data_IF_589607386897
#
_entry.id   IF_589607386897
#
_cell.length_a   1.000
_cell.length_b   1.000
_cell.length_c   1.000
_cell.angle_alpha   90.00
_cell.angle_beta   90.00
_cell.angle_gamma   90.00
#
_symmetry.space_group_name_H-M   'P 1'
#
loop_
_entity.id
_entity.type
_entity.pdbx_description
1 polymer ?
#
# COMPACT_ATOMS: atom_id res chain seq x y z
N UNK A 1 23.78 -44.18 -12.18
CA UNK A 1 24.17 -44.02 -10.97
C UNK A 1 23.36 -42.62 -10.54
N UNK A 2 22.51 -43.02 -9.97
CA UNK A 2 21.47 -44.18 -9.00
C UNK A 2 20.18 -44.32 -9.34
N UNK A 3 20.10 -45.64 -8.92
CA UNK A 3 18.72 -46.30 -8.56
C UNK A 3 17.79 -46.57 -7.24
N UNK A 4 16.61 -45.87 -7.58
CA UNK A 4 15.78 -46.83 -6.31
C UNK A 4 14.52 -45.97 -6.42
N UNK A 5 13.30 -46.60 -7.52
CA UNK A 5 12.19 -47.68 -6.33
C UNK A 5 10.93 -46.71 -6.43
N UNK A 6 9.75 -46.98 -6.92
CA UNK A 6 8.83 -47.60 -6.67
C UNK A 6 8.58 -47.76 -5.82
N UNK A 7 6.84 -47.62 -5.71
CA UNK A 7 6.34 -47.67 -6.15
C UNK A 7 4.66 -47.30 -5.04
N UNK A 8 3.15 -47.13 -5.64
CA UNK A 8 2.17 -47.78 -5.46
C UNK A 8 1.33 -47.21 -4.94
N UNK A 9 -0.07 -46.72 -5.48
CA UNK A 9 -1.21 -46.95 -5.13
C UNK A 9 -2.09 -46.80 -3.46
N UNK A 10 -3.07 -46.39 -3.18
CA UNK A 10 -4.26 -46.82 -2.39
C UNK A 10 -5.76 -46.76 -3.41
N UNK A 11 -6.38 -47.02 -3.87
CA UNK A 11 -7.72 -47.29 -3.83
C UNK A 11 -9.05 -46.10 -3.88
N UNK A 12 -9.74 -46.32 -5.00
CA UNK A 12 -11.29 -45.72 -5.48
C UNK A 12 -12.03 -46.39 -4.88
N UNK A 13 -13.52 -46.04 -4.61
CA UNK A 13 -14.75 -46.65 -4.34
C UNK A 13 -15.56 -47.25 -2.45
N UNK A 14 -16.46 -46.31 -2.70
CA UNK A 14 -17.27 -46.79 -1.96
C UNK A 14 -18.38 -45.97 -2.24
N UNK A 15 -19.69 -46.41 -3.17
CA UNK A 15 -20.44 -46.05 -2.68
C UNK A 15 -21.66 -47.01 -2.06
N UNK A 16 -22.58 -46.27 -1.29
CA UNK A 16 -23.97 -46.87 -1.00
C UNK A 16 -24.89 -45.99 -0.96
N UNK A 17 -26.36 -46.53 -1.63
CA UNK A 17 -27.37 -45.64 -1.94
C UNK A 17 -28.49 -46.52 -0.92
N UNK A 18 -29.45 -45.38 -0.99
CA UNK A 18 -30.94 -45.19 -0.21
C UNK A 18 -31.41 -46.25 1.00
N UNK A 19 -32.16 -46.07 2.07
CA UNK A 19 -33.84 -45.52 1.57
C UNK A 19 -34.31 -45.04 2.37
N UNK A 20 -35.59 -43.53 2.81
CA UNK A 20 -35.71 -42.97 3.42
C UNK A 20 -37.01 -43.49 4.46
N UNK A 21 -37.17 -43.35 5.24
CA UNK A 21 -37.65 -43.55 6.94
C UNK A 21 -37.95 -42.65 7.85
N UNK A 22 -39.30 -41.85 7.94
CA UNK A 22 -39.45 -41.31 9.40
C UNK A 22 -39.45 -42.36 10.52
N UNK A 23 -39.03 -42.34 11.79
CA UNK A 23 -38.85 -42.53 13.39
C UNK A 23 -38.59 -41.19 13.86
N UNK A 24 -40.18 -41.21 14.26
CA UNK A 24 -39.85 -39.71 16.00
C UNK A 24 -39.40 -40.67 16.45
N UNK A 25 -38.10 -40.44 17.52
CA UNK A 25 -37.53 -40.42 18.33
C UNK A 25 -37.33 -39.07 19.08
N UNK A 26 -38.01 -39.14 20.27
CA UNK A 26 -37.35 -38.06 21.46
C UNK A 26 -35.75 -38.41 21.95
N UNK A 27 -35.23 -38.19 21.83
CA UNK A 27 -33.71 -37.89 21.72
C UNK A 27 -33.82 -37.25 23.32
N UNK A 28 -33.95 -38.00 24.28
CA UNK A 28 -33.47 -37.54 25.94
C UNK A 28 -32.01 -37.85 25.98
N UNK A 29 -31.57 -36.99 25.49
CA UNK A 29 -29.59 -37.04 25.67
C UNK A 29 -29.65 -36.14 26.80
N UNK A 30 -29.09 -36.20 28.05
CA UNK A 30 -28.72 -35.76 29.03
C UNK A 30 -27.39 -34.48 29.19
N UNK A 31 -28.06 -33.32 28.46
CA UNK A 31 -27.24 -31.57 28.86
C UNK A 31 -26.04 -31.56 28.28
N UNK A 32 -25.33 -32.12 27.18
CA UNK A 32 -24.09 -31.53 27.01
C UNK A 32 -24.68 -29.65 27.06
N UNK A 33 -24.28 -29.13 28.25
CA UNK A 33 -23.57 -27.89 28.52
C UNK A 33 -22.34 -27.90 27.44
N UNK A 34 -22.80 -27.09 26.08
CA UNK A 34 -22.07 -26.41 24.88
C UNK A 34 -21.22 -25.17 25.89
N UNK A 35 -20.46 -25.23 26.32
CA UNK A 35 -19.45 -24.00 26.64
C UNK A 35 -19.40 -23.00 25.81
N UNK A 36 -20.83 -22.00 25.93
CA UNK A 36 -20.46 -20.79 25.45
C UNK A 36 -19.15 -20.60 25.20
N UNK A 37 -18.01 -21.25 24.38
CA UNK A 37 -16.87 -20.31 24.49
C UNK A 37 -17.51 -19.03 24.13
N UNK A 38 -16.78 -17.76 24.55
CA UNK A 38 -16.99 -16.43 24.37
C UNK A 38 -16.40 -16.31 22.43
N UNK A 39 -17.30 -15.80 21.46
CA UNK A 39 -17.10 -15.45 19.94
C UNK A 39 -16.61 -14.32 20.33
N UNK A 40 -15.36 -14.22 20.35
CA UNK A 40 -14.71 -12.77 20.12
C UNK A 40 -15.03 -12.08 18.49
N UNK A 41 -15.77 -11.33 18.91
CA UNK A 41 -16.32 -10.27 17.87
C UNK A 41 -14.50 -10.28 16.86
N UNK A 42 -15.61 -10.10 15.69
CA UNK A 42 -14.45 -9.34 14.45
C UNK A 42 -13.60 -8.19 14.73
N UNK A 43 -14.63 -7.23 15.42
CA UNK A 43 -13.98 -6.13 16.02
C UNK A 43 -12.91 -6.53 17.15
N UNK A 44 -12.89 -6.73 17.99
CA UNK A 44 -12.03 -7.66 18.98
C UNK A 44 -10.89 -8.55 18.54
N UNK A 45 -11.17 -9.53 17.73
CA UNK A 45 -10.17 -10.21 16.48
C UNK A 45 -9.34 -8.90 16.37
N UNK A 46 -9.45 -8.47 15.22
CA UNK A 46 -8.65 -7.20 14.67
C UNK A 46 -7.90 -6.45 15.42
N UNK A 47 -8.80 -6.22 16.37
CA UNK A 47 -7.58 -4.92 17.76
C UNK A 47 -6.84 -6.05 17.96
N UNK A 48 -7.01 -7.60 18.46
CA UNK A 48 -6.37 -8.01 18.89
C UNK A 48 -4.81 -8.37 17.67
N UNK A 49 -5.30 -8.67 16.60
CA UNK A 49 -4.21 -8.65 15.20
C UNK A 49 -3.56 -7.81 15.38
N UNK A 50 -3.80 -6.20 15.50
CA UNK A 50 -3.62 -5.13 15.38
C UNK A 50 -2.12 -4.88 17.06
N UNK A 51 -2.60 -5.10 17.81
CA UNK A 51 -2.23 -5.18 19.24
C UNK A 51 -0.95 -6.42 18.75
N UNK A 52 -0.82 -7.28 18.28
CA UNK A 52 -0.07 -8.10 18.01
C UNK A 52 0.97 -7.95 17.02
N UNK A 53 0.64 -7.39 16.43
CA UNK A 53 1.86 -6.37 14.69
C UNK A 53 2.47 -5.48 15.22
N UNK A 54 1.70 -4.66 16.02
CA UNK A 54 2.42 -3.39 16.97
C UNK A 54 3.84 -4.09 17.45
N UNK A 55 3.53 -4.71 18.51
CA UNK A 55 4.05 -5.07 19.46
C UNK A 55 5.42 -6.15 18.83
N UNK A 56 4.96 -6.87 17.76
CA UNK A 56 6.33 -7.31 16.79
C UNK A 56 7.39 -6.22 16.34
N UNK A 57 6.39 -4.99 15.64
CA UNK A 57 7.28 -4.09 15.39
C UNK A 57 8.54 -3.43 15.96
N UNK A 58 7.56 -3.33 17.48
CA UNK A 58 8.25 -2.40 18.22
C UNK A 58 9.67 -3.45 18.67
N UNK A 59 9.09 -4.64 19.00
CA UNK A 59 10.14 -5.38 18.85
C UNK A 59 11.63 -5.70 17.97
N UNK A 60 11.17 -5.46 16.86
CA UNK A 60 12.26 -5.36 15.55
C UNK A 60 13.08 -4.25 15.77
N UNK A 61 13.19 -3.29 16.72
CA UNK A 61 13.43 -1.83 16.20
C UNK A 61 15.13 -2.21 17.30
N UNK A 62 16.08 -2.06 16.53
CA UNK A 62 17.63 -1.76 17.16
C UNK A 62 17.58 -0.28 17.87
N UNK A 63 19.08 -0.84 18.45
CA UNK A 63 19.58 -0.07 19.81
C UNK A 63 19.35 1.46 19.43
N UNK A 64 19.89 1.78 18.26
CA UNK A 64 19.90 2.67 17.91
C UNK A 64 18.85 3.36 16.63
N UNK A 65 17.14 2.92 17.46
CA UNK A 65 16.29 3.39 16.51
C UNK A 65 15.63 2.69 15.81
N UNK A 66 16.25 2.25 15.09
CA UNK A 66 16.25 1.82 13.52
C UNK A 66 15.47 0.01 13.23
N UNK A 67 14.63 0.49 12.13
CA UNK A 67 14.40 -0.77 11.95
C UNK A 67 15.02 -1.16 10.43
N UNK A 68 15.81 -3.00 10.52
CA UNK A 68 16.39 -3.34 9.41
C UNK A 68 15.73 -4.69 8.55
N UNK A 69 16.04 -4.60 7.12
CA UNK A 69 15.54 -5.62 5.90
C UNK A 69 16.71 -6.53 6.76
N UNK A 70 15.66 -7.64 6.86
CA UNK A 70 17.06 -9.21 6.86
C UNK A 70 16.65 -9.98 5.45
N UNK A 71 15.96 -9.44 4.65
CA UNK A 71 15.50 -10.16 3.10
C UNK A 71 16.53 -9.06 2.07
N UNK A 72 16.64 -8.06 2.38
CA UNK A 72 16.69 -7.19 0.87
C UNK A 72 17.98 -6.17 1.63
N UNK A 73 19.54 -6.97 1.24
CA UNK A 73 20.44 -6.11 1.51
C UNK A 73 20.64 -4.61 0.55
N UNK A 74 19.23 -4.66 -0.23
CA UNK A 74 19.70 -2.44 -0.64
C UNK A 74 18.88 -1.63 0.44
N UNK A 75 18.68 -2.78 1.29
CA UNK A 75 17.80 -2.03 2.64
C UNK A 75 18.66 -1.63 3.50
N UNK A 76 19.77 -2.05 3.51
CA UNK A 76 20.95 -1.47 4.56
C UNK A 76 21.15 -0.41 5.09
N UNK A 77 20.81 0.74 4.75
CA UNK A 77 20.59 2.18 4.96
C UNK A 77 19.69 1.95 6.15
N UNK A 78 18.74 1.23 6.22
CA UNK A 78 17.55 1.13 7.01
C UNK A 78 16.56 2.19 6.91
N UNK A 79 16.66 2.87 6.26
CA UNK A 79 16.06 4.58 6.38
C UNK A 79 14.14 4.25 5.43
N UNK A 80 14.09 3.76 4.77
CA UNK A 80 13.44 3.22 3.77
C UNK A 80 12.24 2.47 4.80
N UNK A 81 12.93 1.31 5.26
CA UNK A 81 12.14 0.47 6.62
C UNK A 81 11.64 1.36 7.62
N UNK A 82 12.74 2.00 8.14
CA UNK A 82 12.45 2.46 9.73
C UNK A 82 11.14 4.04 8.87
N UNK A 83 11.49 4.55 8.05
CA UNK A 83 10.11 5.68 7.48
C UNK A 83 9.22 5.21 7.27
N UNK A 84 8.69 3.62 6.90
CA UNK A 84 7.87 2.97 6.80
C UNK A 84 6.97 2.67 8.02
N UNK A 85 7.78 1.87 8.77
CA UNK A 85 7.61 1.65 10.16
C UNK A 85 7.12 2.66 11.16
N UNK A 86 7.89 3.82 11.21
CA UNK A 86 7.67 4.96 11.83
C UNK A 86 6.27 5.84 11.56
N UNK A 87 6.18 5.41 10.51
CA UNK A 87 4.62 6.54 9.76
C UNK A 87 3.65 5.35 10.08
N UNK A 88 3.48 4.08 10.22
CA UNK A 88 2.63 2.92 10.62
C UNK A 88 2.93 3.45 12.14
N UNK A 89 3.70 3.33 12.86
CA UNK A 89 3.33 3.12 14.59
C UNK A 89 2.66 4.59 15.14
N UNK A 90 2.82 5.73 14.12
CA UNK A 90 2.40 7.10 14.83
C UNK A 90 0.90 7.30 13.96
N UNK A 91 0.65 6.52 12.60
CA UNK A 91 -0.90 6.73 12.60
C UNK A 91 -2.04 5.65 13.38
N UNK A 92 -1.39 4.76 13.37
CA UNK A 92 -1.73 3.94 14.38
C UNK A 92 -1.99 3.83 16.12
N UNK A 93 -0.96 4.91 16.75
CA UNK A 93 -0.89 5.28 17.98
C UNK A 93 -2.10 6.43 17.86
N UNK A 94 -3.24 5.91 19.14
CA UNK A 94 -3.88 7.40 19.03
C UNK A 94 -3.25 8.48 19.83
N UNK A 95 -3.57 9.88 18.99
CA UNK A 95 -3.05 11.00 19.73
C UNK A 95 -3.66 11.23 20.95
N UNK A 96 -2.51 12.02 21.91
CA UNK A 96 -2.23 12.13 23.03
C UNK A 96 -1.95 10.70 24.12
N UNK A 97 -2.21 9.51 23.47
CA UNK A 97 -1.62 8.38 23.89
C UNK A 97 -0.04 8.42 24.27
N UNK A 98 0.31 8.02 25.20
CA UNK A 98 1.99 8.03 25.33
C UNK A 98 2.68 7.69 24.58
N UNK A 99 3.11 8.77 23.90
CA UNK A 99 4.09 7.94 22.44
C UNK A 99 5.07 7.22 23.00
N UNK A 100 5.40 5.77 22.64
CA UNK A 100 5.98 5.07 23.44
C UNK A 100 7.61 5.17 23.02
N UNK A 101 8.81 4.68 23.84
CA UNK A 101 10.09 5.02 23.60
C UNK A 101 10.59 4.82 22.27
N UNK A 102 9.47 3.60 21.72
CA UNK A 102 9.98 3.13 20.00
C UNK A 102 10.01 4.39 19.21
N UNK A 103 8.74 5.09 19.44
CA UNK A 103 8.86 6.09 18.34
C UNK A 103 9.84 7.31 18.44
N UNK A 104 9.68 7.41 19.89
CA UNK A 104 11.15 8.59 20.06
C UNK A 104 12.64 8.12 19.90
N UNK A 105 12.78 7.05 19.71
CA UNK A 105 14.01 6.37 19.30
C UNK A 105 14.07 6.31 18.23
N UNK A 106 13.02 6.05 17.22
CA UNK A 106 12.32 6.06 15.73
C UNK A 106 12.86 7.01 15.06
N UNK A 107 12.16 8.02 16.33
CA UNK A 107 12.20 9.80 15.36
C UNK A 107 13.63 9.90 15.10
N UNK A 108 14.45 9.75 16.76
CA UNK A 108 15.94 10.55 16.43
C UNK A 108 16.42 10.02 15.33
N UNK A 109 16.29 8.45 15.28
CA UNK A 109 17.12 8.02 14.19
C UNK A 109 17.19 8.55 12.38
N UNK A 110 15.59 8.82 12.54
CA UNK A 110 15.67 9.35 11.01
C UNK A 110 15.97 10.89 10.74
N UNK A 111 15.99 11.59 12.03
CA UNK A 111 16.28 13.04 12.34
C UNK A 111 17.91 12.78 12.32
N UNK A 112 18.64 12.00 12.72
CA UNK A 112 20.03 11.88 12.37
C UNK A 112 20.39 11.63 10.94
N UNK A 113 19.81 11.08 10.61
CA UNK A 113 19.97 10.78 9.35
C UNK A 113 19.71 11.97 7.87
N UNK A 114 18.28 12.61 8.01
CA UNK A 114 18.49 13.82 7.27
C UNK A 114 19.26 14.58 7.57
N UNK A 115 19.97 15.20 8.27
CA UNK A 115 20.74 15.83 9.13
C UNK A 115 22.33 15.82 8.39
N UNK A 116 22.69 14.74 7.65
CA UNK A 116 23.60 14.28 7.56
C UNK A 116 24.13 14.90 5.76
N UNK A 117 22.89 15.21 5.59
CA UNK A 117 22.58 15.84 3.68
C UNK A 117 23.09 14.75 2.44
N UNK A 118 23.96 13.84 2.59
CA UNK A 118 24.69 13.13 1.36
C UNK A 118 23.07 11.79 1.21
N UNK A 119 22.96 11.53 2.26
CA UNK A 119 21.59 9.97 2.32
C UNK A 119 20.71 10.40 0.90
N UNK A 120 20.56 11.87 0.39
CA UNK A 120 19.26 12.43 -0.56
C UNK A 120 20.41 11.91 -2.29
N UNK A 121 21.73 12.29 -1.73
CA UNK A 121 22.19 12.47 -2.63
C UNK A 121 23.42 11.68 -3.15
N UNK A 122 23.41 10.24 -2.90
CA UNK A 122 24.31 8.99 -2.72
C UNK A 122 23.30 7.75 -3.78
N UNK A 123 24.86 6.81 -4.47
CA UNK A 123 23.91 5.72 -5.26
C UNK A 123 23.61 4.99 -4.20
N UNK A 124 23.99 4.72 -3.28
CA UNK A 124 23.24 4.00 -2.10
C UNK A 124 21.83 4.39 -1.76
N UNK A 125 21.43 6.04 -1.84
CA UNK A 125 20.00 6.70 -1.49
C UNK A 125 19.01 5.73 -2.77
N UNK A 126 19.32 5.13 -3.86
CA UNK A 126 18.34 5.14 -4.17
C UNK A 126 17.73 3.71 -4.62
N UNK A 127 18.82 2.70 -4.37
CA UNK A 127 18.31 1.63 -3.99
C UNK A 127 17.37 1.16 -2.23
N UNK A 128 17.80 2.33 -1.65
CA UNK A 128 16.65 3.23 -0.41
C UNK A 128 15.41 4.06 -1.02
N UNK A 129 14.34 4.03 -1.99
CA UNK A 129 13.57 4.74 -2.34
C UNK A 129 13.47 5.88 -1.83
N UNK A 130 14.46 7.42 -2.03
CA UNK A 130 14.69 7.95 -1.38
C UNK A 130 13.44 9.03 -1.20
N UNK A 131 12.69 8.96 -2.16
CA UNK A 131 11.43 9.89 -2.24
C UNK A 131 10.19 9.40 -1.12
N UNK A 132 10.25 8.10 -1.65
CA UNK A 132 9.08 7.88 -0.57
C UNK A 132 9.67 8.04 1.07
N UNK A 133 11.06 7.47 1.41
CA UNK A 133 11.22 8.04 2.62
C UNK A 133 11.34 9.53 2.92
N UNK A 134 11.41 10.55 2.35
CA UNK A 134 11.14 11.86 2.97
C UNK A 134 9.32 11.88 2.80
N UNK A 135 8.71 11.53 1.97
CA UNK A 135 7.37 11.73 2.18
C UNK A 135 6.61 10.86 3.40
N UNK A 136 7.31 9.67 3.42
CA UNK A 136 6.51 9.04 5.24
C UNK A 136 7.12 9.74 6.18
N UNK A 137 8.68 10.75 6.31
CA UNK A 137 8.97 11.25 7.49
C UNK A 137 8.33 12.42 7.38
N UNK A 138 7.70 13.06 5.99
CA UNK A 138 7.37 14.43 6.58
C UNK A 138 5.50 14.22 7.29
N UNK A 139 5.45 13.00 6.39
CA UNK A 139 3.87 12.22 6.92
C UNK A 139 3.36 12.08 8.91
N UNK A 140 4.91 11.46 8.86
CA UNK A 140 4.92 11.56 10.20
C UNK A 140 5.60 12.35 11.50
N UNK A 141 6.17 13.62 10.97
CA UNK A 141 5.80 15.04 11.28
C UNK A 141 5.03 15.58 11.26
N UNK A 142 3.82 15.42 10.72
CA UNK A 142 2.61 15.78 10.34
C UNK A 142 1.41 15.82 11.68
N UNK A 143 2.18 14.18 12.01
CA UNK A 143 1.13 13.59 13.16
C UNK A 143 1.79 14.07 14.55
N UNK A 144 3.23 13.55 14.74
CA UNK A 144 3.52 13.71 15.62
C UNK A 144 4.80 14.92 15.99
N UNK A 145 4.58 15.61 17.15
CA UNK A 145 4.93 16.98 17.39
C UNK A 145 5.46 16.80 18.88
N UNK A 146 6.46 16.31 19.53
CA UNK A 146 6.93 16.66 20.52
C UNK A 146 7.69 17.81 21.14
N UNK A 147 8.32 18.30 19.52
CA UNK A 147 9.45 19.47 19.91
C UNK A 147 8.68 20.38 18.65
N UNK A 148 8.19 21.15 19.47
CA UNK A 148 7.47 22.23 17.86
C UNK A 148 8.36 23.34 16.74
N UNK A 149 9.55 23.70 17.90
CA UNK A 149 10.41 24.48 16.80
C UNK A 149 11.37 23.65 16.15
N UNK A 150 12.09 22.52 16.77
CA UNK A 150 12.94 22.33 15.41
C UNK A 150 12.29 21.19 14.30
N UNK A 151 10.88 20.57 14.44
CA UNK A 151 10.02 19.96 13.83
C UNK A 151 9.87 20.51 12.70
N UNK A 152 9.13 22.01 13.21
CA UNK A 152 9.11 23.14 11.70
C UNK A 152 9.92 23.00 11.06
N UNK A 153 11.01 23.61 11.61
CA UNK A 153 12.79 23.33 10.59
C UNK A 153 12.88 22.64 9.52
N UNK A 154 12.85 21.29 9.92
CA UNK A 154 12.70 19.83 9.73
C UNK A 154 11.62 19.99 8.21
N UNK A 155 10.34 20.10 9.05
CA UNK A 155 9.15 19.73 7.68
C UNK A 155 9.27 21.01 6.84
N UNK A 156 9.61 21.94 7.05
CA UNK A 156 9.92 23.17 6.12
C UNK A 156 11.09 22.51 5.21
N UNK A 157 12.26 22.18 5.55
CA UNK A 157 12.92 21.60 4.63
C UNK A 157 12.94 20.60 4.05
N UNK A 158 11.94 19.60 4.07
CA UNK A 158 11.59 18.26 3.50
C UNK A 158 10.53 18.64 2.86
N UNK A 159 9.59 19.51 2.97
CA UNK A 159 8.91 20.28 2.21
C UNK A 159 9.25 20.56 0.80
N UNK A 160 10.23 21.94 0.63
CA UNK A 160 11.19 22.04 -0.35
C UNK A 160 11.50 21.38 -0.95
N UNK A 161 11.93 20.29 -0.42
CA UNK A 161 12.65 18.92 -1.33
C UNK A 161 11.73 18.61 -1.72
N UNK A 162 10.31 18.21 -1.55
CA UNK A 162 9.47 17.42 -2.43
C UNK A 162 8.74 18.70 -3.55
N UNK A 163 8.70 19.46 -2.95
CA UNK A 163 8.20 20.48 -3.91
C UNK A 163 9.58 20.95 -5.63
N UNK A 164 10.91 20.70 -5.17
CA UNK A 164 12.18 20.85 -5.96
C UNK A 164 12.01 19.05 -6.65
N UNK A 165 11.77 18.69 -6.14
CA UNK A 165 11.65 17.39 -7.11
C UNK A 165 10.04 16.98 -7.78
N UNK A 166 9.15 17.79 -7.29
CA UNK A 166 7.92 17.35 -8.63
C UNK A 166 8.67 18.36 -10.22
N UNK A 167 7.98 16.62 -10.63
CA UNK A 167 8.61 16.68 -12.69
C UNK A 167 7.73 18.44 -12.94
N UNK A 168 8.18 19.69 -13.00
CA UNK A 168 7.91 21.07 -13.94
C UNK A 168 8.84 20.74 -14.99
N UNK A 169 7.85 20.30 -16.24
CA UNK A 169 8.90 20.22 -17.30
C UNK A 169 8.97 21.93 -17.74
N UNK A 170 10.01 21.79 -17.97
CA UNK A 170 10.95 23.33 -18.32
C UNK A 170 10.23 23.33 -19.69
N UNK A 171 9.78 24.69 -20.12
CA UNK A 171 9.65 24.94 -21.60
C UNK A 171 10.34 24.35 -22.94
N UNK A 172 12.68 24.37 -22.81
CA UNK A 172 13.21 24.14 -23.39
C UNK A 172 13.54 22.54 -23.89
N UNK A 173 12.46 21.60 -22.90
CA UNK A 173 12.98 20.44 -22.88
C UNK A 173 11.69 19.23 -23.33
N UNK A 174 10.47 19.80 -23.71
CA UNK A 174 9.49 18.76 -23.52
C UNK A 174 9.70 17.61 -25.29
N UNK A 175 9.73 16.68 -24.21
CA UNK A 175 9.84 15.70 -25.97
C UNK A 175 7.98 15.47 -25.75
N UNK A 176 8.05 14.43 -26.93
CA UNK A 176 6.43 14.19 -27.23
C UNK A 176 6.56 12.84 -25.94
N UNK A 177 5.21 13.46 -25.72
CA UNK A 177 4.72 12.28 -24.58
C UNK A 177 5.21 12.72 -23.10
N UNK A 178 5.57 13.64 -23.07
CA UNK A 178 5.90 14.38 -21.71
C UNK A 178 5.07 14.97 -20.92
N UNK A 179 4.58 14.41 -19.55
CA UNK A 179 3.63 14.56 -18.48
C UNK A 179 4.04 15.56 -17.95
N UNK A 180 4.24 16.61 -17.15
CA UNK A 180 4.48 17.48 -16.20
C UNK A 180 3.80 17.28 -15.03
N UNK A 181 4.34 17.37 -13.40
CA UNK A 181 3.30 17.53 -11.78
C UNK A 181 3.82 16.09 -11.33
N UNK A 182 4.31 15.16 -12.19
CA UNK A 182 4.13 14.18 -10.94
C UNK A 182 5.62 13.77 -10.95
N UNK A 183 5.39 13.16 -9.57
CA UNK A 183 6.81 12.78 -9.00
C UNK A 183 7.68 11.33 -9.37
N UNK A 184 8.71 11.00 -9.28
CA UNK A 184 9.12 9.72 -9.26
C UNK A 184 9.78 9.56 -8.26
N UNK A 185 10.63 7.84 -8.55
CA UNK A 185 10.75 7.30 -6.94
C UNK A 185 12.28 7.61 -6.65
N UNK A 186 13.17 8.28 -7.81
CA UNK A 186 14.91 8.35 -7.91
C UNK A 186 15.09 9.62 -7.45
N UNK A 187 16.55 9.76 -7.47
CA UNK A 187 17.83 10.70 -7.81
C UNK A 187 17.53 11.62 -8.85
N UNK A 188 17.89 13.11 -8.70
CA UNK A 188 18.48 13.65 -9.19
C UNK A 188 19.91 13.74 -10.15
N UNK A 189 20.76 13.07 -9.30
CA UNK A 189 21.87 12.64 -9.96
C UNK A 189 21.96 11.46 -10.67
N UNK A 190 20.88 10.58 -10.76
CA UNK A 190 20.83 9.73 -12.38
C UNK A 190 20.78 10.39 -13.44
N UNK A 191 21.06 10.84 -14.65
CA UNK A 191 20.98 11.42 -15.48
C UNK A 191 20.66 9.70 -16.86
N UNK A 192 20.23 8.75 -16.14
CA UNK A 192 19.18 7.84 -16.97
C UNK A 192 17.76 8.52 -17.45
N UNK A 193 18.12 8.48 -18.86
CA UNK A 193 16.85 9.29 -18.89
C UNK A 193 15.63 9.11 -18.49
N UNK A 194 14.41 10.12 -18.47
CA UNK A 194 12.92 9.96 -18.00
C UNK A 194 12.76 8.81 -17.96
N UNK A 195 12.29 7.70 -18.90
CA UNK A 195 12.33 6.78 -19.49
C UNK A 195 12.66 4.97 -18.46
N UNK A 196 13.37 5.54 -17.67
CA UNK A 196 13.70 4.79 -16.88
C UNK A 196 13.20 4.32 -15.31
N UNK A 197 12.65 5.87 -14.82
CA UNK A 197 12.53 6.16 -13.44
C UNK A 197 11.11 7.03 -13.62
N UNK A 198 9.86 6.95 -14.80
CA UNK A 198 8.68 7.68 -14.67
C UNK A 198 8.70 8.05 -13.60
N UNK A 199 7.83 9.14 -13.94
CA UNK A 199 6.84 9.75 -12.55
C UNK A 199 5.50 8.50 -12.45
N UNK A 200 5.09 8.72 -11.09
CA UNK A 200 3.88 7.48 -11.07
C UNK A 200 3.29 8.06 -10.12
N UNK A 201 1.93 7.29 -9.96
CA UNK A 201 0.47 7.88 -9.07
C UNK A 201 0.66 7.48 -7.64
N UNK A 202 1.48 6.63 -6.96
CA UNK A 202 2.18 6.14 -6.09
C UNK A 202 2.32 7.19 -5.22
N UNK A 203 3.77 7.64 -5.82
CA UNK A 203 4.77 8.38 -5.38
C UNK A 203 4.10 9.99 -4.85
N UNK A 204 3.89 10.32 -6.53
CA UNK A 204 2.97 11.63 -6.51
C UNK A 204 1.85 11.72 -5.63
N UNK A 205 0.92 10.27 -5.07
CA UNK A 205 -0.09 10.63 -4.15
C UNK A 205 0.65 11.31 -2.83
N UNK A 206 1.70 9.92 -2.24
CA UNK A 206 2.36 10.62 -1.44
C UNK A 206 3.51 11.64 -0.83
N UNK A 207 3.81 12.31 -2.00
CA UNK A 207 4.30 13.57 -1.87
C UNK A 207 3.33 14.81 -1.51
N UNK A 208 1.56 14.69 -2.61
CA UNK A 208 1.13 15.39 -2.05
C UNK A 208 0.13 15.20 -0.88
N UNK A 209 0.31 14.00 -0.64
CA UNK A 209 -0.37 13.76 1.25
C UNK A 209 0.48 14.46 2.11
N UNK A 210 2.10 14.33 1.93
CA UNK A 210 2.75 14.70 2.78
C UNK A 210 3.20 16.38 2.93
N UNK A 211 2.76 16.89 1.34
CA UNK A 211 3.07 18.54 1.42
C UNK A 211 1.66 18.90 2.01
N UNK A 212 0.84 18.46 1.71
CA UNK A 212 -1.02 18.92 1.73
C UNK A 212 -0.88 18.60 3.31
N UNK A 213 -0.51 17.96 4.11
CA UNK A 213 -0.76 17.74 5.73
C UNK A 213 0.02 18.36 6.75
N UNK A 214 1.58 18.68 5.51
CA UNK A 214 2.27 20.35 6.40
C UNK A 214 1.62 21.31 5.79
N UNK A 215 0.46 21.43 5.31
CA UNK A 215 0.41 22.79 5.08
C UNK A 215 1.01 23.43 3.79
N UNK A 216 1.73 22.78 2.95
CA UNK A 216 3.27 23.36 2.02
C UNK A 216 2.88 22.80 0.90
N UNK A 217 1.58 23.03 0.38
CA UNK A 217 1.36 22.37 -1.38
C UNK A 217 0.69 23.83 -1.91
N UNK A 218 1.73 24.19 -2.92
CA UNK A 218 1.56 25.71 -3.01
C UNK A 218 0.30 25.21 -4.98
N UNK A 219 -0.25 26.29 -5.00
CA UNK A 219 -1.99 26.23 -5.80
C UNK A 219 -1.18 25.83 -7.06
N UNK A 220 0.21 26.30 -7.66
CA UNK A 220 1.11 25.82 -9.07
C UNK A 220 1.31 24.37 -9.14
N UNK A 221 1.85 24.05 -8.01
CA UNK A 221 2.44 22.06 -8.04
C UNK A 221 1.21 21.52 -8.10
N UNK A 222 0.03 22.04 -7.03
CA UNK A 222 -1.27 21.27 -7.14
C UNK A 222 -1.83 21.10 -8.31
N UNK A 223 -2.14 22.21 -9.44
CA UNK A 223 -2.24 22.42 -11.02
C UNK A 223 -1.52 21.25 -11.63
N UNK A 224 -0.30 21.43 -11.12
CA UNK A 224 0.49 20.29 -12.34
C UNK A 224 -0.03 18.78 -12.09
N UNK A 225 0.18 18.79 -10.48
CA UNK A 225 -0.33 17.54 -10.37
C UNK A 225 -2.04 16.70 -10.41
N UNK A 226 -2.66 17.83 -10.50
CA UNK A 226 -3.80 17.67 -11.59
C UNK A 226 -4.00 17.32 -12.88
N UNK A 227 -3.05 18.16 -13.49
CA UNK A 227 -2.74 17.61 -14.84
C UNK A 227 -1.84 16.25 -14.71
N UNK A 228 -1.28 16.31 -14.09
CA UNK A 228 -0.54 14.66 -14.43
C UNK A 228 -1.11 13.67 -14.29
N UNK A 229 -2.03 13.41 -12.88
CA UNK A 229 -2.82 12.76 -12.66
C UNK A 229 -4.64 12.54 -13.68
N UNK A 230 -4.94 13.56 -14.20
CA UNK A 230 -5.67 13.58 -15.44
C UNK A 230 -5.23 12.66 -17.11
N UNK A 231 -3.56 12.47 -16.83
CA UNK A 231 -3.15 11.78 -17.75
C UNK A 231 -3.27 10.21 -17.43
N UNK A 232 -3.00 10.11 -16.12
CA UNK A 232 -2.89 8.42 -15.32
C UNK A 232 -4.47 8.03 -15.24
N UNK A 233 -5.80 8.98 -15.58
CA UNK A 233 -6.79 8.08 -15.45
C UNK A 233 -7.39 7.90 -16.89
N UNK A 234 -7.86 6.70 -17.01
CA UNK A 234 -8.17 6.01 -18.43
C UNK A 234 -9.33 7.00 -18.59
N UNK A 235 -9.79 7.24 -19.89
CA UNK A 235 -10.50 7.68 -20.65
C UNK A 235 -11.85 7.00 -20.40
N UNK A 236 -13.25 7.55 -21.11
CA UNK A 236 -14.50 6.92 -20.97
C UNK A 236 -14.42 5.56 -22.14
N UNK A 237 -13.75 5.62 -22.84
CA UNK A 237 -13.93 4.69 -24.70
C UNK A 237 -12.69 3.35 -24.03
N UNK A 238 -12.26 3.24 -23.09
CA UNK A 238 -11.13 2.51 -23.07
C UNK A 238 -11.98 1.35 -21.74
N UNK A 239 -11.36 -0.09 -21.58
CA UNK A 239 -11.81 -0.87 -20.97
C UNK A 239 -10.68 -0.86 -19.69
N UNK A 240 -11.85 0.13 -18.66
CA UNK A 240 -11.29 -0.11 -16.96
C UNK A 240 -11.39 1.52 -16.89
N UNK A 241 -12.13 2.32 -17.77
CA UNK A 241 -12.14 3.68 -17.78
C UNK A 241 -12.79 3.96 -16.82
N UNK A 242 -11.96 5.25 -16.01
CA UNK A 242 -12.07 5.84 -14.80
C UNK A 242 -10.91 5.75 -13.97
N UNK A 243 -10.64 3.92 -14.31
CA UNK A 243 -9.38 3.90 -13.34
C UNK A 243 -7.87 4.52 -13.55
N UNK A 244 -7.13 4.02 -12.88
CA UNK A 244 -6.22 4.53 -12.64
C UNK A 244 -5.30 4.20 -13.21
N UNK A 245 -3.80 4.06 -14.50
CA UNK A 245 -2.49 3.61 -14.53
C UNK A 245 -1.38 4.10 -13.57
N UNK A 246 -0.58 3.11 -13.22
CA UNK A 246 0.76 3.61 -12.36
C UNK A 246 1.66 4.65 -12.88
N UNK A 247 2.17 4.58 -14.48
CA UNK A 247 2.32 5.24 -14.79
C UNK A 247 2.40 5.92 -16.36
N UNK A 248 2.41 7.33 -16.78
CA UNK A 248 1.41 7.16 -18.45
C UNK A 248 2.30 6.51 -19.79
N UNK A 249 3.39 5.98 -19.51
CA UNK A 249 4.00 5.30 -20.19
C UNK A 249 3.22 3.90 -20.58
N UNK A 250 2.61 3.49 -21.61
CA UNK A 250 1.55 2.20 -21.42
C UNK A 250 2.19 1.11 -21.41
N UNK A 251 3.87 0.68 -22.15
CA UNK A 251 4.28 -0.24 -21.81
C UNK A 251 5.13 -0.88 -20.67
N UNK A 252 5.79 0.57 -20.04
CA UNK A 252 6.58 0.67 -19.02
C UNK A 252 6.21 -0.64 -18.04
N UNK A 253 7.47 -0.94 -17.80
CA UNK A 253 7.22 -2.36 -16.83
C UNK A 253 6.84 -2.28 -15.35
N UNK A 254 6.66 -0.64 -15.08
CA UNK A 254 6.17 -0.41 -13.39
C UNK A 254 4.45 -0.62 -13.63
N UNK A 255 3.93 -0.82 -14.69
CA UNK A 255 2.44 -0.73 -15.13
C UNK A 255 2.00 -2.20 -15.29
N UNK A 256 2.09 -2.85 -13.98
CA UNK A 256 1.95 -4.20 -13.42
C UNK A 256 1.09 -5.04 -14.27
N UNK A 257 -0.26 -4.50 -14.17
CA UNK A 257 -1.06 -5.27 -14.74
C UNK A 257 -1.20 -5.12 -16.10
N UNK A 258 -0.12 -4.73 -17.03
CA UNK A 258 0.12 -4.42 -18.04
C UNK A 258 -0.17 -3.34 -19.11
N UNK A 259 -0.44 -3.91 -20.19
CA UNK A 259 -0.66 -2.93 -21.49
C UNK A 259 -1.68 -3.86 -22.44
N UNK A 260 -2.76 -2.85 -23.00
CA UNK A 260 -3.63 -3.19 -24.12
C UNK A 260 -4.10 -2.12 -25.21
N UNK A 261 -4.44 -2.48 -26.36
CA UNK A 261 -4.39 -1.68 -27.56
C UNK A 261 -6.38 -1.46 -27.30
N UNK A 262 -6.52 -0.16 -27.80
CA UNK A 262 -7.61 0.21 -27.71
C UNK A 262 -8.32 -0.35 -29.27
N UNK A 263 -9.75 -0.33 -29.63
CA UNK A 263 -9.98 -0.60 -30.86
C UNK A 263 -9.21 0.04 -31.94
N UNK A 264 -9.23 1.36 -31.89
CA UNK A 264 -8.08 2.17 -32.93
C UNK A 264 -6.45 2.15 -32.72
N UNK A 265 -6.10 1.13 -32.15
CA UNK A 265 -5.03 0.15 -31.92
C UNK A 265 -4.29 1.59 -31.10
N UNK A 266 -4.33 2.66 -30.74
CA UNK A 266 -3.81 3.20 -29.33
C UNK A 266 -3.27 2.04 -28.35
N UNK A 267 -2.17 2.52 -28.00
CA UNK A 267 -1.28 1.22 -26.89
C UNK A 267 -2.20 2.64 -25.49
N UNK A 268 -2.31 1.47 -24.28
CA UNK A 268 -2.70 2.22 -23.45
C UNK A 268 -1.95 1.27 -21.67
N UNK A 269 -1.75 1.64 -21.16
CA UNK A 269 -1.62 0.58 -19.49
C UNK A 269 -2.86 0.43 -19.17
N UNK A 270 -3.17 -0.75 -18.26
CA UNK A 270 -4.20 -1.32 -17.78
C UNK A 270 -4.84 -0.55 -16.45
N UNK A 271 -5.72 0.03 -15.88
CA UNK A 271 -5.72 0.47 -14.65
C UNK A 271 -5.59 -0.87 -13.90
N UNK A 272 -5.01 -0.76 -12.63
CA UNK A 272 -5.88 -1.70 -11.54
C UNK A 272 -5.93 -0.97 -10.17
N UNK A 273 -6.69 -1.96 -8.91
CA UNK A 273 -6.89 -1.65 -8.15
C UNK A 273 -6.25 -0.69 -6.96
N UNK A 274 -4.84 -1.19 -6.90
CA UNK A 274 -3.78 -0.26 -6.45
C UNK A 274 -3.45 0.80 -6.67
N UNK A 275 -3.08 1.24 -7.90
CA UNK A 275 -3.00 2.40 -8.66
C UNK A 275 -4.12 3.14 -8.91
N UNK A 276 -5.61 2.64 -8.90
CA UNK A 276 -6.80 3.83 -8.82
C UNK A 276 -7.25 3.69 -7.49
N UNK A 277 -6.53 3.47 -5.92
CA UNK A 277 -7.01 3.64 -4.92
C UNK A 277 -5.64 4.97 -4.67
N UNK A 278 -4.47 5.05 -5.54
CA UNK A 278 -3.63 5.85 -5.06
C UNK A 278 -4.19 7.47 -6.17
N UNK A 279 -4.55 7.06 -7.19
CA UNK A 279 -5.19 8.54 -8.15
C UNK A 279 -6.39 8.80 -7.02
N UNK A 280 -6.96 8.17 -6.78
CA UNK A 280 -8.41 8.88 -6.08
C UNK A 280 -7.31 9.62 -4.52
N UNK A 281 -6.75 8.49 -3.86
CA UNK A 281 -6.63 9.33 -2.60
C UNK A 281 -5.26 11.05 -3.15
N UNK A 282 -4.89 10.53 -4.33
CA UNK A 282 -3.72 11.90 -5.22
C UNK A 282 -5.11 13.02 -5.33
N UNK A 283 -6.11 12.86 -5.82
CA UNK A 283 -7.22 13.75 -6.37
C UNK A 283 -7.56 14.24 -5.10
N UNK A 284 -7.74 13.73 -3.98
CA UNK A 284 -8.16 14.13 -2.33
C UNK A 284 -7.13 14.92 -1.95
N UNK A 285 -5.69 14.82 -2.21
CA UNK A 285 -5.08 15.42 -1.64
C UNK A 285 -4.84 16.58 -2.31
N UNK A 286 -5.18 17.20 -3.49
CA UNK A 286 -5.26 18.10 -4.12
C UNK A 286 -6.51 18.91 -4.10
N UNK A 287 -7.47 18.71 -2.79
CA UNK A 287 -8.43 19.25 -2.17
C UNK A 287 -9.71 19.23 -4.00
N UNK A 288 -9.60 18.13 -4.42
CA UNK A 288 -10.76 17.32 -4.94
C UNK A 288 -11.66 16.61 -4.26
N UNK A 289 -13.02 17.93 -4.81
CA UNK A 289 -14.36 17.36 -3.58
C UNK A 289 -14.76 15.38 -4.42
N UNK A 290 -15.06 14.85 -2.96
CA UNK A 290 -15.29 13.58 -3.45
C UNK A 290 -16.62 13.29 -4.57
N UNK A 291 -17.74 14.17 -5.07
CA UNK A 291 -18.48 14.22 -5.66
C UNK A 291 -17.94 14.67 -7.05
N UNK A 292 -16.41 15.10 -7.38
CA UNK A 292 -15.78 15.25 -8.85
C UNK A 292 -15.87 14.06 -9.42
N UNK A 293 -16.41 14.39 -10.97
CA UNK A 293 -16.29 13.11 -11.87
C UNK A 293 -15.45 12.06 -12.23
N UNK A 294 -14.52 12.80 -11.63
CA UNK A 294 -13.18 11.74 -11.80
C UNK A 294 -13.11 10.55 -10.57
N UNK A 295 -13.33 11.24 -9.55
CA UNK A 295 -13.27 10.23 -8.06
C UNK A 295 -14.27 9.48 -8.38
N UNK A 296 -15.73 10.17 -8.84
CA UNK A 296 -17.06 9.30 -8.76
C UNK A 296 -16.59 8.20 -10.34
N UNK A 297 -16.32 8.26 -11.22
CA UNK A 297 -15.99 7.34 -12.28
C UNK A 297 -15.01 6.12 -11.73
N UNK A 298 -13.58 6.95 -10.98
CA UNK A 298 -12.84 6.01 -10.47
C UNK A 298 -13.48 4.78 -9.25
N UNK A 299 -14.22 5.16 -8.60
CA UNK A 299 -14.80 4.79 -7.26
C UNK A 299 -15.97 3.64 -7.99
N UNK A 300 -16.67 4.22 -9.38
CA UNK A 300 -17.78 3.32 -10.05
C UNK A 300 -16.74 1.99 -10.56
N UNK A 301 -15.63 2.54 -11.18
CA UNK A 301 -14.78 1.16 -12.08
C UNK A 301 -14.30 -0.02 -10.62
N UNK A 302 -14.01 0.83 -9.62
CA UNK A 302 -13.16 -0.50 -8.81
C UNK A 302 -13.24 -1.53 -8.63
N UNK A 303 -14.76 -2.24 -8.39
CA UNK A 303 -14.85 -3.92 -8.41
C UNK A 303 -14.98 -4.47 -10.04
N UNK A 304 -14.48 -3.81 -10.77
CA UNK A 304 -13.99 -4.38 -11.88
C UNK A 304 -12.63 -4.33 -11.71
N UNK A 305 -11.92 -3.65 -11.43
CA UNK A 305 -10.34 -3.51 -11.34
C UNK A 305 -9.65 -4.72 -11.29
N UNK A 306 -8.98 -5.56 -11.47
CA UNK A 306 -7.71 -6.57 -11.42
C UNK A 306 -7.18 -5.96 -10.33
N UNK A 307 -6.48 -7.10 -9.23
CA UNK A 307 -5.65 -6.85 -8.19
C UNK A 307 -3.77 -6.76 -9.07
N UNK A 308 -3.49 -5.77 -9.17
CA UNK A 308 -1.97 -5.93 -9.42
C UNK A 308 -1.08 -7.23 -9.65
N UNK A 309 -1.39 -7.67 -10.49
CA UNK A 309 -0.15 -8.90 -10.96
C UNK A 309 1.10 -8.12 -11.72
N UNK A 310 1.93 -9.22 -11.26
CA UNK A 310 3.23 -8.55 -12.62
C UNK A 310 2.70 -9.64 -13.29
N UNK A 311 1.99 -8.29 -14.49
CA UNK A 311 1.36 -9.57 -15.37
C UNK A 311 2.41 -10.59 -16.42
N UNK A 312 1.71 -11.59 -16.13
CA UNK A 312 2.26 -12.92 -17.02
C UNK A 312 3.92 -12.61 -17.21
N UNK A 313 4.70 -13.07 -16.05
CA UNK A 313 5.92 -13.68 -16.07
C UNK A 313 5.86 -14.53 -17.21
N UNK A 314 6.61 -15.18 -18.66
CA UNK A 314 6.10 -15.84 -19.61
C UNK A 314 6.68 -17.20 -18.84
N UNK A 315 7.29 -17.17 -17.68
CA UNK A 315 7.47 -18.60 -16.46
C UNK A 315 6.85 -19.87 -16.35
N UNK A 316 5.72 -19.32 -15.88
CA UNK A 316 4.61 -20.31 -15.50
C UNK A 316 3.20 -20.43 -15.85
N UNK A 317 2.88 -20.19 -16.91
CA UNK A 317 1.12 -20.63 -17.28
C UNK A 317 0.52 -22.24 -16.70
N UNK A 318 1.22 -23.13 -16.12
CA UNK A 318 0.72 -24.23 -15.15
C UNK A 318 0.57 -23.32 -13.76
N UNK A 319 0.93 -22.52 -13.19
CA UNK A 319 0.58 -22.39 -11.70
C UNK A 319 -0.99 -21.86 -11.51
N UNK A 320 -1.66 -21.97 -10.32
CA UNK A 320 -2.74 -21.34 -10.21
C UNK A 320 -1.89 -20.44 -8.99
N UNK A 321 -2.02 -19.18 -9.12
CA UNK A 321 -1.87 -18.24 -8.18
C UNK A 321 -2.72 -17.76 -7.08
N UNK A 322 -2.62 -17.25 -5.69
CA UNK A 322 -3.25 -16.99 -4.61
C UNK A 322 -3.37 -15.20 -4.62
N UNK A 323 -4.23 -15.08 -3.79
CA UNK A 323 -4.25 -13.24 -3.45
C UNK A 323 -2.48 -13.28 -2.82
N UNK A 324 -2.26 -13.85 -2.03
CA UNK A 324 -1.18 -13.27 -1.50
C UNK A 324 -0.08 -13.55 -2.21
N UNK A 325 -0.04 -14.06 -3.40
CA UNK A 325 0.87 -13.72 -4.56
C UNK A 325 1.32 -12.49 -5.62
N UNK A 326 -0.05 -11.69 -5.74
CA UNK A 326 -0.02 -10.41 -5.99
C UNK A 326 1.29 -9.43 -4.30
N UNK A 327 0.93 -8.00 -4.78
CA UNK A 327 1.12 -6.83 -4.27
C UNK A 327 -0.37 -6.94 -3.20
N UNK A 328 -0.37 -8.01 -2.35
CA UNK A 328 -1.66 -7.91 -1.07
C UNK A 328 -1.95 -6.95 -0.45
N UNK A 329 -0.42 -6.62 0.40
CA UNK A 329 -0.12 -5.59 1.66
C UNK A 329 -0.59 -4.41 1.68
N UNK A 330 0.32 -3.99 0.39
CA UNK A 330 0.20 -2.44 0.00
C UNK A 330 -0.93 -2.26 -0.75
N UNK A 331 -1.99 -3.10 -1.51
CA UNK A 331 -3.26 -3.14 -2.30
C UNK A 331 -3.82 -2.76 -1.16
N UNK A 332 -4.02 -3.66 -0.12
CA UNK A 332 -5.10 -3.34 1.29
C UNK A 332 -5.03 -2.61 1.96
N UNK A 333 -3.34 -2.08 2.10
CA UNK A 333 -3.48 -0.42 2.70
C UNK A 333 -4.58 0.61 1.91
N UNK A 334 -3.81 0.65 0.68
CA UNK A 334 -4.27 1.59 -0.21
C UNK A 334 -5.94 1.82 -0.29
N UNK A 335 -6.21 0.47 -0.10
CA UNK A 335 -8.17 0.14 -0.02
C UNK A 335 -8.72 0.55 1.23
N UNK A 336 -8.22 -0.05 1.92
CA UNK A 336 -8.42 0.76 3.36
C UNK A 336 -8.46 2.42 3.68
N UNK A 337 -7.64 2.60 2.48
CA UNK A 337 -7.07 4.16 2.79
C UNK A 337 -8.36 4.82 1.88
N UNK A 338 -8.43 4.51 0.79
CA UNK A 338 -9.73 5.10 0.02
C UNK A 338 -10.93 4.96 0.72
N UNK A 339 -11.29 4.13 1.02
CA UNK A 339 -12.47 3.59 2.24
C UNK A 339 -12.76 4.61 3.54
N UNK A 340 -11.55 4.67 3.95
CA UNK A 340 -11.44 5.43 5.21
C UNK A 340 -11.90 6.77 5.00
N UNK A 341 -11.36 7.28 3.98
CA UNK A 341 -11.86 8.62 3.12
C UNK A 341 -12.39 8.70 2.82
N UNK A 342 -13.58 7.86 2.22
CA UNK A 342 -14.80 8.13 1.76
C UNK A 342 -15.94 8.22 2.76
N UNK A 343 -15.42 7.06 3.77
CA UNK A 343 -16.63 7.30 4.83
C UNK A 343 -16.33 9.11 5.66
N UNK A 344 -15.58 9.04 5.92
CA UNK A 344 -14.83 10.60 6.64
C UNK A 344 -15.61 11.68 5.48
N UNK A 345 -16.18 11.30 4.65
CA UNK A 345 -16.99 12.49 3.02
C UNK A 345 -18.14 11.95 3.53
N UNK A 346 -18.62 11.49 4.07
CA UNK A 346 -20.35 10.65 3.90
C UNK A 346 -20.30 9.76 2.57
N UNK A 347 -19.45 9.53 1.88
CA UNK A 347 -19.24 8.54 0.69
C UNK A 347 -19.54 7.25 1.09
N UNK A 348 -20.58 6.74 0.52
CA UNK A 348 -21.04 5.10 0.79
C UNK A 348 -20.40 4.09 -0.82
N UNK A 349 -19.80 3.45 -0.02
CA UNK A 349 -19.63 3.00 -1.21
C UNK A 349 -19.61 1.26 -1.21
N UNK A 350 -20.44 0.53 -1.67
CA UNK A 350 -20.51 -1.15 -1.84
C UNK A 350 -19.51 -2.45 -1.58
N UNK A 351 -18.62 -1.84 -2.67
CA UNK A 351 -17.48 -2.42 -2.88
C UNK A 351 -16.50 -2.25 -2.38
N UNK A 352 -16.43 -1.09 -1.91
CA UNK A 352 -15.15 -0.58 -0.67
C UNK A 352 -15.33 -1.13 0.13
N UNK A 353 -16.63 -0.89 1.14
CA UNK A 353 -17.31 -1.64 2.13
C UNK A 353 -16.99 -2.91 2.19
N UNK A 354 -17.33 -4.03 1.32
CA UNK A 354 -17.05 -5.79 1.20
C UNK A 354 -15.82 -6.16 1.36
N UNK A 355 -15.14 -5.15 0.84
CA UNK A 355 -13.60 -5.13 0.52
C UNK A 355 -12.26 -5.18 1.74
N UNK A 356 -13.24 -3.96 2.42
CA UNK A 356 -12.43 -3.67 3.87
C UNK A 356 -12.63 -4.87 4.74
N UNK A 357 -13.44 -5.28 4.83
CA UNK A 357 -14.90 -6.77 5.52
C UNK A 357 -13.50 -7.93 5.31
N UNK A 358 -13.32 -8.45 3.72
CA UNK A 358 -12.42 -9.49 3.59
C UNK A 358 -10.82 -9.34 3.24
N UNK A 359 -10.64 -7.61 3.53
CA UNK A 359 -8.84 -7.86 3.65
C UNK A 359 -8.74 -7.82 5.38
N UNK A 360 -10.06 -7.26 6.04
CA UNK A 360 -9.38 -7.58 7.81
C UNK A 360 -9.59 -8.65 7.69
N UNK A 361 -10.52 -9.86 7.46
CA UNK A 361 -10.88 -11.47 7.60
C UNK A 361 -9.74 -11.78 7.21
N UNK A 362 -8.79 -11.59 6.23
CA UNK A 362 -7.86 -12.26 5.53
C UNK A 362 -6.78 -12.12 6.26
N UNK A 363 -6.30 -10.29 6.97
CA UNK A 363 -5.41 -10.21 7.74
C UNK A 363 -5.24 -11.04 8.83
N UNK A 364 -6.29 -11.22 9.69
CA UNK A 364 -6.66 -11.61 11.04
C UNK A 364 -6.07 -13.18 10.98
N UNK A 365 -6.54 -14.08 9.76
CA UNK A 365 -6.63 -15.43 9.50
C UNK A 365 -5.23 -15.80 8.60
N UNK A 366 -4.12 -14.66 8.38
CA UNK A 366 -2.75 -14.64 7.73
C UNK A 366 -1.59 -14.26 8.34
N UNK A 367 -2.56 -13.33 9.75
CA UNK A 367 -1.59 -13.47 10.99
C UNK A 367 -0.27 -14.59 11.45
N UNK A 368 1.13 -13.89 11.25
CA UNK A 368 1.81 -15.18 11.75
C UNK A 368 1.60 -15.00 13.47
N UNK A 369 1.81 -16.55 14.00
CA UNK A 369 2.11 -16.46 15.74
C UNK A 369 2.33 -15.10 16.38
N UNK A 370 3.39 -14.87 15.92
CA UNK A 370 4.37 -14.05 16.55
C UNK A 370 4.03 -12.93 16.08
N UNK A 371 2.97 -12.30 15.41
CA UNK A 371 2.19 -11.16 15.00
C UNK A 371 2.67 -10.65 13.67
N UNK A 372 3.50 -11.05 13.22
CA UNK A 372 3.77 -10.15 11.90
C UNK A 372 3.28 -10.89 10.65
N UNK A 373 3.54 -10.53 9.01
CA UNK A 373 2.94 -10.63 7.89
C UNK A 373 4.48 -10.81 7.11
N UNK A 374 4.19 -11.72 5.86
CA UNK A 374 4.97 -11.79 4.98
C UNK A 374 4.22 -12.11 3.87
N UNK A 375 4.70 -11.71 2.58
CA UNK A 375 4.15 -12.48 1.50
C UNK A 375 5.37 -13.96 1.21
N UNK A 376 4.65 -15.04 0.24
CA UNK A 376 5.10 -16.19 0.00
C UNK A 376 6.35 -15.31 -1.27
N UNK A 377 5.76 -14.43 -1.80
CA UNK A 377 6.51 -14.45 -3.25
C UNK A 377 7.24 -12.84 -3.72
N UNK A 378 8.68 -12.57 -3.84
CA UNK A 378 9.56 -11.23 -3.32
C UNK A 378 8.60 -10.11 -4.18
N UNK A 379 7.32 -10.05 -4.74
CA UNK A 379 7.17 -8.74 -5.39
C UNK A 379 6.81 -7.94 -4.79
N UNK A 380 7.61 -6.77 -5.06
CA UNK A 380 7.69 -5.30 -4.53
C UNK A 380 8.19 -5.74 -2.91
N UNK A 381 8.93 -6.55 -2.57
CA UNK A 381 9.71 -6.37 -1.23
C UNK A 381 8.66 -7.17 -0.67
N UNK A 382 7.33 -7.39 -0.63
CA UNK A 382 6.15 -7.34 0.89
C UNK A 382 6.33 -9.58 1.08
N UNK A 383 7.90 -9.81 0.73
CA UNK A 383 8.10 -10.89 1.33
C UNK A 383 8.99 -10.76 2.50
N UNK A 384 9.20 -9.24 2.65
CA UNK A 384 10.29 -8.37 3.95
C UNK A 384 8.93 -8.91 4.97
N UNK A 385 9.35 -9.13 6.08
CA UNK A 385 8.14 -8.96 7.30
C UNK A 385 8.21 -7.26 7.45
N UNK A 386 9.08 -7.03 7.87
CA UNK A 386 8.91 -4.93 8.09
C UNK A 386 7.75 -4.65 7.15
N UNK A 387 7.90 -4.43 5.69
CA UNK A 387 7.51 -4.22 4.98
C UNK A 387 5.77 -4.66 5.25
N UNK A 388 5.42 -5.96 4.72
CA UNK A 388 4.12 -6.18 4.68
C UNK A 388 3.71 -6.41 6.01
N UNK A 389 3.81 -6.28 7.11
CA UNK A 389 3.72 -6.24 8.56
C UNK A 389 3.27 -4.27 8.64
N UNK A 390 3.74 -3.67 7.88
CA UNK A 390 3.61 -2.22 8.31
C UNK A 390 2.29 -1.78 7.48
N UNK A 391 2.26 -2.19 6.32
CA UNK A 391 1.11 -2.53 5.47
C UNK A 391 -0.24 -2.94 5.99
N UNK A 392 0.12 -4.07 6.83
CA UNK A 392 -1.18 -4.96 7.19
C UNK A 392 -1.98 -4.01 8.35
N UNK A 393 -0.95 -4.11 9.21
CA UNK A 393 -1.39 -2.80 10.33
C UNK A 393 -1.40 -1.56 9.53
N UNK A 394 -1.39 -0.75 8.76
CA UNK A 394 -2.50 0.31 8.52
C UNK A 394 -3.61 0.05 7.85
N UNK A 395 -3.98 -1.22 7.56
CA UNK A 395 -5.02 -1.88 6.74
C UNK A 395 -6.08 -1.74 7.51
N UNK A 396 -5.97 -2.66 8.60
CA UNK A 396 -6.59 -2.88 9.64
C UNK A 396 -7.06 -2.13 10.63
N UNK A 397 -5.81 -1.19 11.14
CA UNK A 397 -6.32 0.05 12.31
C UNK A 397 -7.47 0.95 11.05
N UNK A 398 -7.15 1.41 9.51
CA UNK A 398 -8.28 1.90 8.75
C UNK A 398 -9.67 1.52 8.81
N UNK A 399 -9.59 -0.08 8.34
CA UNK A 399 -10.55 -1.05 8.46
C UNK A 399 -11.85 -0.87 9.75
N UNK A 400 -10.82 -0.83 11.17
CA UNK A 400 -11.44 -0.96 11.79
C UNK A 400 -12.20 0.32 12.66
N UNK A 401 -11.53 1.37 11.75
CA UNK A 401 -11.70 2.84 12.40
C UNK A 401 -13.60 3.79 12.26
N UNK A 402 -14.17 3.36 13.18
CA UNK A 402 -15.33 3.75 13.21
C UNK A 402 -15.51 5.19 12.82
N UNK A 403 -16.36 5.37 12.17
CA UNK A 403 -17.16 6.85 11.86
C UNK A 403 -17.61 7.36 13.40
N UNK A 404 -17.45 8.61 13.59
CA UNK A 404 -17.82 9.55 14.42
C UNK A 404 -18.77 9.65 14.54
#
# INVERSE_FOLDING_TARGET
>A
MYRHCNHIQVHLLGILLFIPGQLIAEDQTPGIRVERGEFKSRQQLGSNALLKGRRWLVQQQRYDGSWQSKTYASLESRIATSALVMSTLVEITPPGAAQGESISRGFAFLKSKINQEEIWKSIEAESNYPLYSICLILATLNQYQPEATANRELRDSLSQELLRRQRILQADRISEGDVAGGWRPGSDSFQQGSAANPANVSVTFFALAALSGAQKLPLKNRIGALEYLQHCQLPTEATGAGGFVFTILPDHPLNKAGSKRTRSGKLYGVPYLSASCDGISALLACDVTSDDRRIQSALTVLSQLLHSRLAEFPFNIKRSYQKLDALYFYEAAATARVWKQMREKGVVNQFLNSRCHEVLQTLIEKQHADGHWENPLPWMMEDDPLIATAFALQAIYRCQTPAD
#
